data_IF_231950924617
#
_entry.id   IF_231950924617
#
_cell.length_a   1.000
_cell.length_b   1.000
_cell.length_c   1.000
_cell.angle_alpha   90.00
_cell.angle_beta   90.00
_cell.angle_gamma   90.00
#
_symmetry.space_group_name_H-M   'P 1'
#
loop_
_entity.id
_entity.type
_entity.pdbx_description
1 polymer ?
#
# COMPACT_ATOMS: atom_id res chain seq x y z
N UNK A 1 21.05 -2.62 -6.18
CA UNK A 1 19.76 -2.88 -6.45
C UNK A 1 19.54 -4.51 -6.22
N UNK A 2 18.65 -4.63 -5.59
CA UNK A 2 17.90 -6.18 -4.79
C UNK A 2 17.37 -6.81 -6.23
N UNK A 3 17.61 -7.88 -6.21
CA UNK A 3 16.77 -8.83 -7.52
C UNK A 3 15.16 -8.66 -6.94
N UNK A 4 14.67 -8.88 -7.97
CA UNK A 4 13.17 -8.41 -7.65
C UNK A 4 12.28 -7.06 -7.14
N UNK A 5 12.89 -6.07 -7.10
CA UNK A 5 12.12 -4.68 -6.99
C UNK A 5 11.85 -4.39 -8.36
N UNK A 6 9.85 -3.66 -8.76
CA UNK A 6 9.96 -3.11 -9.33
C UNK A 6 9.76 -4.16 -10.71
N UNK A 7 9.18 -5.25 -10.62
CA UNK A 7 9.46 -6.02 -11.62
C UNK A 7 7.77 -6.63 -12.04
N UNK A 8 7.19 -6.21 -13.19
CA UNK A 8 5.60 -6.84 -13.75
C UNK A 8 5.58 -7.98 -13.90
N UNK A 9 5.16 -8.78 -12.97
CA UNK A 9 4.83 -10.15 -12.76
C UNK A 9 3.94 -10.52 -14.08
N UNK A 10 2.69 -10.28 -14.04
CA UNK A 10 1.59 -10.09 -15.23
C UNK A 10 0.83 -8.80 -15.33
N UNK A 11 0.43 -9.12 -16.57
CA UNK A 11 -0.36 -7.60 -16.94
C UNK A 11 -1.72 -8.39 -17.14
N UNK A 12 -2.74 -7.50 -16.26
CA UNK A 12 -4.14 -8.32 -16.23
C UNK A 12 -4.57 -7.43 -17.23
N UNK A 13 -5.96 -7.63 -18.18
CA UNK A 13 -6.59 -7.47 -19.10
C UNK A 13 -8.00 -7.45 -18.49
N UNK A 14 -8.94 -6.28 -18.42
CA UNK A 14 -10.56 -6.57 -17.95
C UNK A 14 -11.17 -6.22 -18.81
N UNK A 15 -12.35 -6.84 -19.16
CA UNK A 15 -13.51 -5.92 -19.61
C UNK A 15 -14.65 -5.88 -18.65
N UNK A 16 -15.24 -4.51 -18.24
CA UNK A 16 -15.94 -4.14 -17.49
C UNK A 16 -17.84 -4.81 -18.29
N UNK A 17 -18.42 -5.24 -18.24
CA UNK A 17 -19.79 -5.43 -18.59
C UNK A 17 -20.81 -4.51 -17.93
N UNK A 18 -21.32 -3.54 -18.83
CA UNK A 18 -21.93 -2.32 -18.69
C UNK A 18 -22.97 -2.64 -17.75
N UNK A 19 -23.25 -3.68 -17.11
CA UNK A 19 -24.55 -4.15 -16.97
C UNK A 19 -23.97 -4.23 -15.21
N UNK A 20 -22.78 -4.36 -14.89
CA UNK A 20 -21.77 -4.65 -13.50
C UNK A 20 -22.40 -3.58 -12.67
N UNK A 21 -22.80 -4.30 -11.11
CA UNK A 21 -23.16 -3.22 -10.59
C UNK A 21 -22.24 -2.48 -9.70
N UNK A 22 -22.26 -1.00 -9.77
CA UNK A 22 -20.98 -0.36 -8.77
C UNK A 22 -20.91 -0.49 -7.74
N UNK A 23 -19.44 -0.78 -6.83
CA UNK A 23 -18.81 -1.34 -5.89
C UNK A 23 -18.68 -3.34 -5.93
N UNK A 24 -19.04 -3.83 -7.18
CA UNK A 24 -19.02 -5.13 -7.41
C UNK A 24 -16.89 -5.05 -7.43
N UNK A 25 -16.74 -6.45 -6.54
CA UNK A 25 -15.38 -6.54 -6.48
C UNK A 25 -15.16 -7.86 -6.59
N UNK A 26 -14.03 -7.65 -7.24
CA UNK A 26 -13.27 -8.98 -7.93
C UNK A 26 -11.83 -9.32 -7.09
N UNK A 27 -12.02 -10.56 -6.33
CA UNK A 27 -10.64 -10.80 -5.28
C UNK A 27 -9.70 -11.45 -5.96
N UNK A 28 -8.39 -10.91 -6.20
CA UNK A 28 -7.16 -11.62 -7.24
C UNK A 28 -6.06 -12.40 -6.24
N UNK A 29 -6.62 -13.83 -6.06
CA UNK A 29 -5.87 -14.30 -5.11
C UNK A 29 -4.24 -15.08 -5.88
N UNK A 30 -3.72 -14.43 -5.04
CA UNK A 30 -2.58 -15.38 -5.35
C UNK A 30 -2.41 -16.72 -4.93
N UNK A 31 -1.87 -17.66 -5.23
CA UNK A 31 -2.15 -19.48 -4.98
C UNK A 31 -0.54 -20.21 -5.52
N UNK A 32 0.52 -20.56 -4.26
CA UNK A 32 0.69 -21.83 -4.72
C UNK A 32 0.33 -22.92 -4.75
N UNK A 33 1.30 -23.96 -5.12
CA UNK A 33 1.10 -25.40 -5.53
C UNK A 33 0.46 -25.28 -6.59
N UNK A 34 0.02 -24.97 -7.88
CA UNK A 34 -0.65 -24.67 -8.89
C UNK A 34 0.10 -26.24 -9.96
N UNK A 35 -1.24 -27.20 -9.98
CA UNK A 35 -1.08 -28.21 -11.08
C UNK A 35 -0.61 -29.49 -10.68
N UNK A 36 -0.57 -30.74 -11.22
CA UNK A 36 -0.20 -31.88 -10.53
C UNK A 36 0.71 -32.52 -11.61
N UNK A 37 2.00 -32.78 -10.79
CA UNK A 37 2.74 -32.16 -9.81
C UNK A 37 2.35 -31.20 -9.02
N UNK A 38 2.16 -30.33 -8.07
CA UNK A 38 2.11 -29.04 -8.00
C UNK A 38 3.68 -28.38 -8.16
N UNK A 39 3.40 -26.97 -8.45
CA UNK A 39 4.61 -26.23 -8.90
C UNK A 39 4.72 -25.02 -7.82
N UNK A 40 5.46 -24.96 -6.70
CA UNK A 40 5.49 -24.31 -5.66
C UNK A 40 6.63 -23.20 -6.37
N UNK A 41 5.90 -21.79 -5.73
CA UNK A 41 6.42 -20.37 -5.79
C UNK A 41 7.48 -20.03 -4.64
N UNK A 42 8.84 -19.97 -5.46
CA UNK A 42 9.96 -19.43 -4.55
C UNK A 42 10.44 -18.23 -5.10
N UNK A 43 10.95 -17.45 -4.56
CA UNK A 43 12.24 -16.78 -4.56
C UNK A 43 13.47 -17.24 -4.19
N UNK A 44 14.30 -17.24 -5.19
CA UNK A 44 15.93 -17.51 -5.17
C UNK A 44 16.14 -16.66 -4.87
N UNK A 45 17.29 -16.11 -3.66
CA UNK A 45 18.04 -15.37 -3.14
C UNK A 45 19.63 -15.84 -3.61
N UNK A 46 20.67 -14.60 -3.34
CA UNK A 46 21.66 -14.85 -3.37
C UNK A 46 22.24 -15.87 -2.35
N UNK A 47 23.17 -15.95 -2.88
CA UNK A 47 23.46 -17.43 -2.01
C UNK A 47 23.26 -19.12 -2.03
N UNK A 48 22.28 -18.92 -3.04
CA UNK A 48 21.89 -20.67 -2.89
C UNK A 48 20.45 -20.96 -2.23
N UNK A 49 20.23 -20.02 -1.37
CA UNK A 49 19.09 -19.93 -0.88
C UNK A 49 17.55 -19.67 -1.55
N UNK A 50 16.61 -20.09 -1.38
CA UNK A 50 14.87 -20.04 -1.35
C UNK A 50 14.10 -19.41 -0.55
N UNK A 51 13.86 -18.47 -0.76
CA UNK A 51 12.16 -17.81 0.40
C UNK A 51 10.80 -18.05 -0.33
N UNK A 52 10.19 -18.38 0.47
CA UNK A 52 8.55 -18.64 0.72
C UNK A 52 7.95 -17.52 0.28
N UNK A 53 7.11 -16.90 -0.54
CA UNK A 53 6.62 -15.59 -0.63
C UNK A 53 5.41 -15.58 0.34
N UNK A 54 5.25 -14.16 0.68
CA UNK A 54 3.98 -13.95 1.94
C UNK A 54 3.10 -13.34 0.47
N UNK A 55 2.11 -13.48 0.16
CA UNK A 55 0.74 -13.37 -0.63
C UNK A 55 0.24 -12.40 0.14
N UNK A 56 0.31 -10.91 -0.75
CA UNK A 56 -0.39 -9.78 -0.40
C UNK A 56 -1.82 -9.87 -1.62
N UNK A 57 -2.99 -10.03 -1.85
CA UNK A 57 -3.73 -10.40 -2.35
C UNK A 57 -4.26 -9.05 -3.07
N UNK A 58 -4.92 -8.75 -4.19
CA UNK A 58 -5.67 -7.81 -4.69
C UNK A 58 -6.98 -7.88 -4.49
N UNK A 59 -7.96 -6.86 -5.36
CA UNK A 59 -8.68 -6.45 -5.58
C UNK A 59 -9.27 -5.48 -6.73
N UNK A 60 -10.28 -5.72 -7.38
CA UNK A 60 -10.53 -5.18 -8.33
C UNK A 60 -11.99 -5.10 -8.35
N UNK A 61 -12.36 -3.49 -8.36
CA UNK A 61 -13.72 -2.86 -7.54
C UNK A 61 -14.04 -1.77 -9.06
N UNK A 62 -15.54 -2.10 -9.56
CA UNK A 62 -15.99 -1.50 -10.24
C UNK A 62 -16.51 -0.05 -9.72
N UNK A 63 -15.77 1.25 -9.84
CA UNK A 63 -16.41 2.70 -8.88
C UNK A 63 -16.63 3.46 -10.26
N UNK A 64 -17.57 4.44 -9.39
CA UNK A 64 -17.77 5.99 -9.87
C UNK A 64 -16.92 6.92 -10.01
N UNK A 65 -16.14 6.96 -9.42
CA UNK A 65 -15.28 7.51 -8.94
C UNK A 65 -13.63 6.62 -9.30
N UNK A 66 -12.47 7.98 -10.01
CA UNK A 66 -10.88 7.13 -9.83
C UNK A 66 -10.78 7.30 -7.99
N UNK A 67 -10.23 6.09 -7.97
CA UNK A 67 -9.58 6.07 -6.14
C UNK A 67 -8.32 6.46 -6.63
N UNK A 68 -7.24 7.37 -5.78
CA UNK A 68 -6.39 7.76 -6.14
C UNK A 68 -5.93 6.91 -5.19
N UNK A 69 -4.68 6.32 -6.10
CA UNK A 69 -4.12 5.41 -5.54
C UNK A 69 -2.95 6.24 -4.25
N UNK A 70 -2.65 5.90 -3.67
CA UNK A 70 -1.74 6.25 -2.90
C UNK A 70 -0.25 5.69 -1.98
N UNK A 71 0.81 6.42 -1.72
CA UNK A 71 1.65 5.45 -1.10
C UNK A 71 1.74 5.83 0.37
N UNK A 72 1.72 4.68 1.14
CA UNK A 72 1.25 4.42 2.87
C UNK A 72 3.02 5.14 3.39
N UNK A 73 2.55 6.52 4.21
CA UNK A 73 3.60 7.48 5.04
C UNK A 73 3.87 8.34 4.10
N UNK A 74 3.61 8.38 3.15
CA UNK A 74 3.70 9.97 2.04
C UNK A 74 2.55 11.04 2.27
N UNK A 75 2.12 11.56 3.43
CA UNK A 75 1.73 12.75 3.99
C UNK A 75 1.28 13.56 3.33
N UNK A 76 2.69 14.10 2.59
CA UNK A 76 2.82 15.13 1.78
C UNK A 76 1.79 15.19 0.63
N UNK A 77 2.08 13.81 0.04
CA UNK A 77 1.81 13.88 -1.10
C UNK A 77 2.32 14.05 -2.20
N UNK A 78 3.80 13.70 -2.19
CA UNK A 78 4.70 14.57 -2.94
C UNK A 78 5.65 13.46 -3.85
N UNK A 79 4.73 11.76 -3.98
CA UNK A 79 5.20 10.39 -4.00
C UNK A 79 6.91 9.63 -3.36
N UNK A 80 7.37 10.84 -2.24
CA UNK A 80 8.59 10.47 -1.47
C UNK A 80 8.12 10.23 -0.60
N UNK A 81 8.07 9.00 0.33
CA UNK A 81 8.15 8.93 1.68
C UNK A 81 9.64 9.17 2.18
N UNK A 82 9.55 10.40 3.36
CA UNK A 82 10.65 10.86 3.92
C UNK A 82 10.26 11.83 5.16
N UNK A 83 11.62 12.54 5.35
CA UNK A 83 10.91 13.06 6.97
C UNK A 83 10.41 14.18 6.82
N UNK A 84 9.85 14.87 5.74
CA UNK A 84 8.62 15.64 4.50
C UNK A 84 7.85 15.63 5.82
N UNK A 85 7.53 13.76 5.70
CA UNK A 85 5.51 13.46 5.83
C UNK A 85 5.55 13.33 7.29
N UNK A 86 6.69 13.09 7.81
CA UNK A 86 6.81 13.04 9.35
C UNK A 86 6.89 14.56 9.95
N UNK A 87 7.60 15.32 9.82
CA UNK A 87 7.33 16.79 9.94
C UNK A 87 6.03 17.80 9.46
N UNK A 88 5.09 17.15 8.29
CA UNK A 88 4.00 17.67 8.13
C UNK A 88 2.71 16.79 8.78
N UNK A 89 3.09 15.62 9.41
CA UNK A 89 1.84 14.71 10.79
C UNK A 89 2.02 15.79 11.97
N UNK A 90 3.39 16.05 12.06
CA UNK A 90 3.67 17.10 13.43
C UNK A 90 3.09 18.21 13.56
N UNK A 91 3.42 19.03 12.14
CA UNK A 91 2.80 19.95 12.05
C UNK A 91 1.18 20.46 12.23
N UNK A 92 0.80 19.35 11.32
CA UNK A 92 -0.58 19.12 11.44
C UNK A 92 -1.19 18.97 12.79
N UNK A 93 -0.54 18.09 13.64
CA UNK A 93 -1.49 17.43 14.36
C UNK A 93 -1.19 18.13 16.35
N UNK A 94 0.22 19.61 16.00
CA UNK A 94 0.51 20.83 17.09
C UNK A 94 0.74 21.64 16.66
N UNK A 95 0.63 22.14 15.11
CA UNK A 95 1.29 23.81 14.92
C UNK A 95 0.12 24.07 14.09
N UNK A 96 -1.12 23.59 14.04
CA UNK A 96 -2.34 23.99 13.09
C UNK A 96 -1.50 24.39 11.62
N UNK A 97 -0.99 22.60 11.32
CA UNK A 97 -1.00 22.89 10.07
C UNK A 97 -1.83 22.51 9.26
N UNK A 98 -1.45 22.52 7.53
CA UNK A 98 -2.54 22.09 6.86
C UNK A 98 -3.20 20.78 6.77
N UNK A 99 -4.20 19.96 6.98
CA UNK A 99 -4.41 18.36 6.47
C UNK A 99 -4.25 17.92 5.32
N UNK A 100 -3.70 16.93 5.20
CA UNK A 100 -3.62 16.00 4.27
C UNK A 100 -4.83 15.72 3.04
N UNK A 101 -4.26 16.38 1.87
CA UNK A 101 -5.31 16.06 1.17
C UNK A 101 -5.53 14.00 1.01
N UNK A 102 -4.64 13.13 1.47
CA UNK A 102 -4.62 11.97 1.46
C UNK A 102 -4.41 11.33 3.24
N UNK A 103 -5.81 11.18 2.90
CA UNK A 103 -6.00 10.40 4.67
C UNK A 103 -5.16 9.36 5.08
N UNK A 104 -5.56 8.34 4.51
CA UNK A 104 -5.12 7.10 4.53
C UNK A 104 -2.99 7.33 4.21
N UNK A 105 -2.68 7.94 3.15
CA UNK A 105 -1.28 8.00 3.21
C UNK A 105 -0.54 8.84 4.84
N UNK A 106 -1.44 9.39 5.24
CA UNK A 106 -1.35 10.00 6.75
C UNK A 106 -0.60 9.15 7.63
N UNK A 107 -1.93 8.13 7.64
CA UNK A 107 -2.12 6.87 8.45
C UNK A 107 -0.87 6.04 7.96
N UNK A 108 0.09 6.33 8.66
CA UNK A 108 1.16 5.28 8.63
C UNK A 108 1.19 3.91 9.07
N UNK A 109 0.96 3.76 10.16
CA UNK A 109 0.97 2.45 11.32
C UNK A 109 -0.85 1.84 10.14
N UNK A 110 -1.35 2.19 9.76
CA UNK A 110 -3.11 1.46 9.07
C UNK A 110 -3.92 1.02 10.20
N UNK A 111 -3.73 2.18 11.28
CA UNK A 111 -4.64 1.98 12.64
C UNK A 111 -6.25 2.99 12.47
N UNK A 112 -6.73 3.46 11.39
CA UNK A 112 -7.61 4.12 11.13
C UNK A 112 -7.39 5.73 11.95
N UNK A 113 -6.74 6.12 12.31
CA UNK A 113 -6.65 7.11 13.21
C UNK A 113 -5.41 7.88 13.09
N UNK A 114 -5.24 9.39 12.42
CA UNK A 114 -4.52 10.20 12.44
C UNK A 114 -3.39 10.79 13.60
N UNK A 115 -2.67 10.43 14.05
CA UNK A 115 -2.12 10.12 15.44
C UNK A 115 -0.51 10.31 15.54
N UNK A 116 -0.12 10.67 16.30
CA UNK A 116 1.52 11.08 16.58
C UNK A 116 1.99 9.44 16.57
N UNK A 117 1.33 8.55 16.82
CA UNK A 117 1.62 6.92 16.11
C UNK A 117 2.14 7.03 15.19
N UNK A 118 1.31 7.55 13.91
CA UNK A 118 2.22 7.85 12.61
C UNK A 118 3.30 8.31 12.52
N UNK A 119 3.70 9.81 12.78
CA UNK A 119 5.10 10.17 13.11
C UNK A 119 6.41 9.38 13.30
N UNK A 120 5.59 8.95 14.64
CA UNK A 120 6.55 7.81 15.67
C UNK A 120 6.84 6.61 14.64
N UNK A 121 5.42 6.07 14.01
CA UNK A 121 5.96 4.87 13.16
C UNK A 121 6.94 5.03 11.58
N UNK A 122 6.60 6.52 11.10
CA UNK A 122 7.41 6.72 10.13
C UNK A 122 8.48 6.89 10.75
N UNK A 123 8.96 7.86 11.46
CA UNK A 123 10.55 8.27 12.28
C UNK A 123 11.20 6.50 12.27
N UNK A 124 10.62 6.35 12.95
CA UNK A 124 11.45 4.61 13.02
C UNK A 124 11.54 3.33 11.95
N UNK A 125 10.63 3.92 10.60
CA UNK A 125 11.34 3.30 9.85
C UNK A 125 12.52 4.15 9.20
N UNK A 126 12.39 4.91 8.98
CA UNK A 126 13.24 6.14 8.38
C UNK A 126 14.69 5.64 9.08
N UNK A 127 14.80 5.52 9.99
CA UNK A 127 16.46 5.61 11.16
C UNK A 127 16.26 4.89 12.06
N UNK A 128 15.50 3.57 12.44
CA UNK A 128 15.50 3.42 13.61
C UNK A 128 15.61 1.45 12.49
N UNK A 129 15.16 1.60 11.70
CA UNK A 129 15.24 -0.45 10.89
C UNK A 129 13.60 -0.86 11.60
N UNK A 130 12.97 0.11 12.15
CA UNK A 130 11.63 -0.14 12.42
C UNK A 130 11.02 -1.14 11.65
N UNK A 131 9.65 -1.70 12.20
CA UNK A 131 8.33 -2.47 11.15
C UNK A 131 8.31 -1.77 10.19
N UNK A 132 8.16 -2.33 8.87
CA UNK A 132 7.87 -2.24 7.44
C UNK A 132 6.79 -1.17 7.61
N UNK A 133 6.70 -0.27 6.71
CA UNK A 133 4.99 0.08 6.54
C UNK A 133 4.18 -0.86 6.28
N UNK A 134 3.29 -0.74 6.33
CA UNK A 134 2.43 -1.53 5.75
C UNK A 134 1.93 -1.11 4.26
N UNK A 135 1.15 -2.02 3.64
CA UNK A 135 0.78 -1.60 2.04
C UNK A 135 0.01 -0.63 2.16
N UNK A 136 -0.10 0.50 1.01
CA UNK A 136 0.63 0.32 -0.26
C UNK A 136 2.26 0.65 -0.18
N UNK A 137 2.81 1.02 0.37
CA UNK A 137 4.01 0.89 0.69
C UNK A 137 5.21 0.07 0.18
N UNK A 138 5.91 0.33 -0.87
CA UNK A 138 6.79 1.66 -1.54
C UNK A 138 5.95 1.82 -2.70
N UNK A 139 5.01 0.59 -2.98
CA UNK A 139 4.50 1.46 -4.21
C UNK A 139 2.70 1.47 -4.29
N UNK A 140 2.28 1.97 -4.90
CA UNK A 140 0.93 3.04 -5.20
C UNK A 140 0.09 1.83 -5.16
N UNK A 141 -1.25 2.17 -3.95
CA UNK A 141 -2.05 1.41 -3.98
C UNK A 141 -3.39 1.90 -3.29
N UNK A 142 -4.57 1.02 -3.01
CA UNK A 142 -5.60 1.51 -2.40
C UNK A 142 -4.97 1.04 -0.91
N UNK A 143 -5.86 1.63 0.38
CA UNK A 143 -6.02 0.87 1.50
C UNK A 143 -7.08 -0.55 1.32
N UNK A 144 -6.19 -1.56 1.99
CA UNK A 144 -6.87 -3.04 1.88
C UNK A 144 -7.67 -2.85 3.33
N UNK A 145 -7.60 -2.07 3.79
CA UNK A 145 -8.30 -1.96 5.50
C UNK A 145 -9.78 -0.92 5.37
N UNK A 146 -10.60 -1.29 5.74
CA UNK A 146 -11.54 -0.64 5.61
C UNK A 146 -11.78 0.05 7.41
N UNK A 147 -11.76 1.26 6.94
CA UNK A 147 -11.69 2.55 8.60
C UNK A 147 -12.92 3.51 7.98
N UNK A 148 -12.58 4.45 8.65
CA UNK A 148 -13.71 6.08 8.44
C UNK A 148 -12.62 7.08 8.11
N UNK A 149 -11.45 6.72 7.75
CA UNK A 149 -10.58 7.90 6.89
C UNK A 149 -11.22 7.87 5.57
N UNK A 150 -11.10 9.73 5.42
CA UNK A 150 -11.63 10.42 4.12
C UNK A 150 -10.81 9.28 2.70
N UNK A 151 -11.84 9.52 1.15
CA UNK A 151 -10.67 9.47 0.23
C UNK A 151 -9.69 10.29 -0.05
N UNK A 152 -8.76 9.81 -0.61
CA UNK A 152 -7.56 10.37 -1.27
C UNK A 152 -8.28 11.44 -2.01
N UNK A 153 -7.76 12.52 -2.23
CA UNK A 153 -8.43 13.89 -3.25
C UNK A 153 -6.96 14.45 -4.04
N UNK A 154 -7.52 14.23 -5.44
CA UNK A 154 -6.88 15.37 -6.56
C UNK A 154 -6.21 16.80 -6.06
#
# INVERSE_FOLDING_TARGET
>A
MTAGANQTLCTLNYLVVQSTPLGTVTELRFKDGLGSPPINNIYAIEGGFAVTPYFIHGMVTISQQPQFLFIRGDATYDQSVNIADAIFLLEYLFSGGVFTVCPDAADTNDDGTINIGDAINLLNYLFAGGETIPYPYPGYGLDPTQDSLGDCLP
#
